data_IF_917629021431
#
_entry.id   IF_917629021431
#
_cell.length_a   1.000
_cell.length_b   1.000
_cell.length_c   1.000
_cell.angle_alpha   90.00
_cell.angle_beta   90.00
_cell.angle_gamma   90.00
#
_symmetry.space_group_name_H-M   'P 1'
#
loop_
_entity.id
_entity.type
_entity.pdbx_description
1 polymer ?
#
# COMPACT_ATOMS: atom_id res chain seq x y z
N UNK A 1 -3.34 12.01 7.93
CA UNK A 1 -4.14 10.93 6.80
C UNK A 1 -3.80 11.61 5.33
N UNK A 2 -3.08 10.22 4.43
CA UNK A 2 -2.77 10.93 3.20
C UNK A 2 -3.15 10.55 1.64
N UNK A 3 -3.46 11.17 1.17
CA UNK A 3 -3.76 10.65 -0.38
C UNK A 3 -2.94 10.93 -1.33
N UNK A 4 -2.66 9.93 -1.76
CA UNK A 4 -2.24 9.69 -3.13
C UNK A 4 -2.76 9.80 -4.65
N UNK A 5 -3.10 11.04 -5.03
CA UNK A 5 -3.88 11.39 -6.28
C UNK A 5 -2.79 11.10 -7.41
N UNK A 6 -3.85 9.99 -7.93
CA UNK A 6 -3.59 9.08 -9.61
C UNK A 6 -4.25 10.07 -10.48
N UNK A 7 -4.68 10.83 -10.07
CA UNK A 7 -5.68 12.09 -11.35
C UNK A 7 -7.08 11.35 -11.94
N UNK A 8 -7.62 12.33 -11.93
CA UNK A 8 -9.31 12.24 -12.88
C UNK A 8 -10.47 12.05 -11.48
N UNK A 9 -9.72 12.90 -10.40
CA UNK A 9 -10.80 13.06 -9.10
C UNK A 9 -10.56 11.30 -8.43
N UNK A 10 -9.16 10.20 -8.77
CA UNK A 10 -9.04 9.42 -8.03
C UNK A 10 -8.05 9.36 -7.32
N UNK A 11 -7.91 8.57 -6.18
CA UNK A 11 -7.07 8.47 -5.21
C UNK A 11 -6.66 7.58 -4.10
N UNK A 12 -5.67 6.83 -3.77
CA UNK A 12 -5.17 6.22 -2.70
C UNK A 12 -5.10 6.93 -1.72
N UNK A 13 -5.65 6.13 -0.44
CA UNK A 13 -6.20 6.61 1.02
C UNK A 13 -4.49 5.26 1.34
N UNK A 14 -3.68 6.32 1.80
CA UNK A 14 -2.53 5.57 2.44
C UNK A 14 -1.70 5.70 3.72
N UNK A 15 -0.98 5.49 4.41
CA UNK A 15 -0.39 5.67 6.08
C UNK A 15 0.96 5.07 5.57
N UNK A 16 1.85 5.73 6.19
CA UNK A 16 3.24 5.54 5.93
C UNK A 16 4.17 6.70 7.44
N UNK A 17 4.86 5.47 7.81
CA UNK A 17 5.96 5.94 8.53
C UNK A 17 7.48 5.32 8.50
N UNK A 18 8.04 6.23 8.35
CA UNK A 18 9.68 6.04 7.71
C UNK A 18 10.60 5.27 8.82
N UNK A 19 11.33 4.33 8.34
CA UNK A 19 12.19 3.42 8.95
C UNK A 19 12.64 4.12 9.86
N UNK A 20 13.59 3.90 10.99
CA UNK A 20 14.73 4.30 11.62
C UNK A 20 15.71 3.51 11.77
N UNK A 21 16.92 3.62 12.43
CA UNK A 21 18.44 2.83 12.26
C UNK A 21 18.01 2.06 10.85
N UNK A 22 18.33 2.78 9.66
CA UNK A 22 18.23 2.01 8.76
C UNK A 22 17.31 0.71 8.40
N UNK A 23 16.34 0.54 8.76
CA UNK A 23 15.80 -0.44 8.96
C UNK A 23 14.85 -0.57 7.82
N UNK A 24 14.55 -1.96 6.93
CA UNK A 24 14.04 -1.72 5.88
C UNK A 24 12.11 -1.44 6.03
N UNK A 25 11.11 -0.88 5.46
CA UNK A 25 10.10 -0.73 5.45
C UNK A 25 9.07 -1.54 5.11
N UNK A 26 8.27 -2.08 5.79
CA UNK A 26 7.52 -3.18 5.32
C UNK A 26 5.91 -2.41 4.29
N UNK A 27 5.80 -3.26 3.32
CA UNK A 27 4.81 -2.65 2.56
C UNK A 27 3.76 -3.27 2.95
N UNK A 28 2.52 -3.06 3.12
CA UNK A 28 1.38 -4.28 3.37
C UNK A 28 0.49 -4.30 2.10
N UNK A 29 0.34 -4.84 1.35
CA UNK A 29 -1.00 -5.24 -0.25
C UNK A 29 -1.79 -6.13 0.53
N UNK A 30 -3.14 -5.32 0.44
CA UNK A 30 -4.42 -6.12 1.53
C UNK A 30 -4.41 -6.84 -0.13
N UNK A 31 -6.03 -7.78 1.27
CA UNK A 31 -6.29 -8.86 0.39
C UNK A 31 -7.91 -7.41 -0.27
N UNK A 32 -8.86 -8.02 -1.18
CA UNK A 32 -10.10 -7.48 -1.74
C UNK A 32 -10.75 -7.16 -0.98
N UNK A 33 -11.00 -7.52 0.16
CA UNK A 33 -11.82 -7.18 1.42
C UNK A 33 -10.96 -7.10 2.62
N UNK A 34 -10.37 -6.05 2.40
CA UNK A 34 -9.39 -5.49 3.55
C UNK A 34 -8.69 -3.89 3.47
N UNK A 35 -7.91 -3.41 4.88
CA UNK A 35 -8.03 -1.85 4.53
C UNK A 35 -6.45 -1.89 5.64
N UNK A 36 -6.49 -0.49 5.73
CA UNK A 36 -5.27 -0.40 6.47
C UNK A 36 -5.08 -0.94 8.10
N UNK A 37 -6.97 -0.63 8.39
CA UNK A 37 -6.50 -0.81 9.81
C UNK A 37 -6.28 -2.33 10.29
N UNK A 38 -6.20 -3.62 9.18
CA UNK A 38 -5.54 -4.93 9.12
C UNK A 38 -4.12 -4.81 9.77
N UNK A 39 -3.81 -3.72 9.35
CA UNK A 39 -1.99 -3.89 9.11
C UNK A 39 -1.95 -2.81 10.62
N UNK A 40 -2.82 -1.68 10.47
CA UNK A 40 -2.23 -0.55 11.86
C UNK A 40 -2.34 -1.33 12.86
N UNK A 41 -3.10 -2.17 13.28
CA UNK A 41 -3.64 -2.25 14.67
C UNK A 41 -2.48 -2.82 15.51
N UNK A 42 -2.17 -4.10 15.55
CA UNK A 42 -1.20 -4.97 16.08
C UNK A 42 0.57 -4.60 15.65
N UNK A 43 0.04 -5.69 13.83
CA UNK A 43 1.47 -5.75 13.28
C UNK A 43 2.46 -4.38 13.06
N UNK A 44 1.44 -3.51 12.37
CA UNK A 44 2.12 -2.07 12.21
C UNK A 44 2.77 -1.69 13.40
N UNK A 45 2.00 -1.40 14.89
CA UNK A 45 2.51 -0.89 15.56
C UNK A 45 3.79 -2.06 16.23
N UNK A 46 3.93 -3.08 16.31
CA UNK A 46 5.16 -4.04 16.29
C UNK A 46 6.04 -3.59 15.85
N UNK A 47 6.12 -3.44 14.06
CA UNK A 47 7.09 -3.19 13.79
C UNK A 47 7.71 -1.88 13.48
N UNK A 48 6.93 -0.71 13.78
CA UNK A 48 7.27 0.54 14.20
C UNK A 48 8.17 0.56 15.17
N UNK A 49 7.65 -0.05 16.66
CA UNK A 49 8.37 0.00 17.56
C UNK A 49 9.80 -0.57 17.53
N UNK A 50 10.30 -1.49 16.54
CA UNK A 50 11.45 -1.77 16.45
C UNK A 50 11.80 -1.31 15.85
N UNK A 51 11.80 -0.11 15.10
CA UNK A 51 12.63 0.61 13.83
C UNK A 51 12.09 0.62 12.68
N UNK A 52 11.02 -0.27 12.34
CA UNK A 52 11.12 -0.75 10.49
C UNK A 52 9.97 0.52 10.42
N UNK A 53 9.73 0.57 9.12
CA UNK A 53 9.14 1.87 8.13
C UNK A 53 8.13 0.89 8.02
N UNK A 54 6.94 1.53 8.04
CA UNK A 54 5.65 0.69 7.88
C UNK A 54 4.83 1.62 6.63
N UNK A 55 4.29 1.31 5.64
CA UNK A 55 3.56 1.98 4.66
C UNK A 55 2.16 0.86 4.51
N UNK A 56 0.86 1.04 4.66
CA UNK A 56 -0.37 0.49 4.20
C UNK A 56 -1.01 1.68 3.24
N UNK A 57 -2.12 0.79 2.44
CA UNK A 57 -2.59 1.69 1.98
C UNK A 57 -3.94 1.08 1.33
N UNK A 58 -4.80 1.63 0.73
CA UNK A 58 -6.35 0.99 0.75
C UNK A 58 -6.24 1.23 -1.20
N UNK A 59 -6.54 -0.50 -2.19
CA UNK A 59 -6.89 -0.06 -3.19
C UNK A 59 -8.05 0.67 -3.44
N UNK A 60 -7.80 1.31 -4.74
CA UNK A 60 -9.01 2.39 -5.50
C UNK A 60 -10.38 1.12 -5.33
N UNK A 61 -11.95 1.77 -4.44
CA UNK A 61 -12.60 1.09 -3.96
C UNK A 61 -12.64 0.36 -2.93
N UNK A 62 -11.12 0.52 -2.01
CA UNK A 62 -11.34 0.41 -0.45
C UNK A 62 -11.68 1.41 0.14
N UNK A 63 -11.97 1.32 1.46
CA UNK A 63 -12.34 2.46 2.41
C UNK A 63 -11.71 3.67 2.03
N UNK A 64 -11.91 4.95 2.24
CA UNK A 64 -11.38 6.11 2.46
C UNK A 64 -10.27 6.38 0.49
N UNK A 65 -10.13 5.76 -0.30
CA UNK A 65 -9.83 5.58 -1.70
C UNK A 65 -10.91 6.01 -2.64
N UNK A 66 -10.80 7.11 -3.40
CA UNK A 66 -11.41 7.34 -4.49
C UNK A 66 -11.28 6.72 -5.75
N UNK A 67 -12.03 6.29 -6.23
CA UNK A 67 -12.73 5.93 -7.75
C UNK A 67 -13.57 5.92 -8.22
N UNK A 68 -13.74 6.11 -9.85
CA UNK A 68 -15.00 6.21 -10.61
C UNK A 68 -15.45 4.76 -10.64
N UNK A 69 -16.99 4.70 -10.74
CA UNK A 69 -17.71 3.45 -11.30
C UNK A 69 -17.24 2.77 -12.14
N UNK A 70 -16.83 3.92 -13.12
CA UNK A 70 -16.84 3.61 -14.73
C UNK A 70 -15.27 3.38 -15.25
N UNK A 71 -14.58 3.46 -13.84
CA UNK A 71 -13.18 2.80 -14.08
C UNK A 71 -13.21 1.27 -13.96
N UNK A 72 -12.57 0.13 -14.81
CA UNK A 72 -12.28 -0.76 -14.66
C UNK A 72 -11.35 -1.01 -13.81
N UNK A 73 -11.35 -1.58 -12.65
CA UNK A 73 -11.05 -2.63 -11.85
C UNK A 73 -10.35 -3.87 -12.03
N UNK A 74 -9.12 -3.75 -12.55
CA UNK A 74 -8.08 -4.64 -13.13
C UNK A 74 -7.38 -5.14 -12.54
N UNK A 75 -6.44 -6.52 -12.53
CA UNK A 75 -5.15 -6.72 -11.45
C UNK A 75 -3.82 -5.94 -12.14
N UNK A 76 -3.62 -5.73 -13.19
CA UNK A 76 -2.63 -5.24 -14.19
C UNK A 76 -3.31 -3.29 -13.31
N UNK A 77 -4.43 -3.13 -13.35
CA UNK A 77 -4.48 -1.15 -12.32
C UNK A 77 -4.03 -1.40 -11.11
N UNK A 78 -4.49 -2.42 -10.30
CA UNK A 78 -3.82 -2.85 -8.56
C UNK A 78 -2.31 -2.70 -9.13
N UNK A 79 -2.14 -3.05 -9.53
CA UNK A 79 -0.42 -3.26 -9.82
C UNK A 79 0.51 -1.94 -10.04
N UNK A 80 -0.46 -1.59 -10.75
CA UNK A 80 0.56 -0.17 -11.35
C UNK A 80 0.06 1.51 -10.51
N UNK A 81 -0.80 1.01 -9.99
CA UNK A 81 -1.16 2.09 -8.80
C UNK A 81 -0.07 1.61 -7.43
N UNK A 82 -0.13 0.45 -7.64
CA UNK A 82 1.09 0.29 -5.66
C UNK A 82 2.85 0.70 -6.52
N UNK A 83 2.54 0.42 -7.99
CA UNK A 83 3.91 1.11 -8.33
C UNK A 83 4.36 2.32 -8.50
N UNK A 84 3.05 3.08 -8.77
CA UNK A 84 3.37 4.61 -9.06
C UNK A 84 3.17 5.37 -7.06
N UNK A 85 2.42 4.48 -6.29
CA UNK A 85 2.40 4.95 -4.70
C UNK A 85 4.29 4.77 -4.37
N UNK A 86 4.94 3.41 -4.89
CA UNK A 86 6.21 3.00 -4.03
C UNK A 86 7.15 4.33 -4.58
N UNK A 87 7.07 4.92 -5.94
CA UNK A 87 7.18 5.76 -6.96
C UNK A 87 7.73 7.18 -6.15
N UNK A 88 6.68 7.43 -5.31
CA UNK A 88 5.87 9.04 -4.87
C UNK A 88 6.67 8.79 -3.74
N UNK A 89 6.36 7.78 -2.44
CA UNK A 89 6.45 7.32 -1.33
C UNK A 89 7.93 7.22 -1.44
N UNK A 90 8.55 6.64 -2.06
CA UNK A 90 10.14 5.77 -2.22
C UNK A 90 10.58 5.52 -0.52
N UNK A 91 9.45 4.24 -0.05
CA UNK A 91 10.09 3.89 1.02
C UNK A 91 11.39 3.44 1.58
N UNK A 92 12.21 3.60 2.09
CA UNK A 92 13.57 2.94 2.43
C UNK A 92 13.82 1.42 2.34
N UNK A 93 14.29 0.55 1.10
CA UNK A 93 14.50 -0.86 1.11
C UNK A 93 13.20 -1.63 1.77
N UNK A 94 12.31 -1.67 0.14
CA UNK A 94 10.77 -2.01 0.60
C UNK A 94 10.67 -3.27 0.56
N UNK A 95 9.98 -4.24 1.80
CA UNK A 95 9.71 -5.32 1.45
C UNK A 95 8.41 -5.44 1.73
N UNK A 96 7.83 -6.21 0.52
CA UNK A 96 6.66 -6.00 0.45
C UNK A 96 5.30 -7.52 1.16
N UNK A 97 4.40 -7.22 1.98
CA UNK A 97 3.75 -8.32 2.43
C UNK A 97 2.54 -8.46 1.83
N UNK A 98 1.92 -9.34 1.29
CA UNK A 98 0.31 -9.52 0.61
C UNK A 98 0.03 -10.87 1.20
N UNK A 99 -1.26 -10.14 1.32
CA UNK A 99 -2.24 -11.06 2.28
C UNK A 99 -3.07 -11.99 1.08
N UNK A 100 -3.20 -13.18 1.19
CA UNK A 100 -4.14 -13.72 -0.17
C UNK A 100 -3.86 -13.10 -1.56
N UNK A 101 -4.86 -12.37 -2.56
CA UNK A 101 -4.81 -12.04 -3.64
C UNK A 101 -3.79 -10.54 -3.26
N UNK A 102 -3.22 -10.28 -1.94
CA UNK A 102 -2.73 -9.25 -2.29
C UNK A 102 -1.21 -9.67 -2.37
N UNK A 103 -0.78 -10.91 -1.83
CA UNK A 103 0.34 -11.67 -2.47
C UNK A 103 0.36 -12.13 -3.69
N UNK A 104 -0.46 -11.99 -4.48
CA UNK A 104 -0.06 -11.48 -5.94
C UNK A 104 0.15 -11.07 -6.64
N UNK A 105 -0.46 -9.12 -6.03
CA UNK A 105 -0.10 -8.30 -6.80
C UNK A 105 1.37 -7.81 -6.27
N UNK A 106 1.72 -8.14 -4.95
CA UNK A 106 3.25 -7.77 -4.74
C UNK A 106 3.80 -8.60 -5.10
N UNK A 107 4.07 -9.91 -5.80
CA UNK A 107 4.90 -10.63 -6.25
C UNK A 107 4.64 -10.00 -8.24
N UNK A 108 4.07 -9.53 -8.37
CA UNK A 108 3.76 -9.00 -9.86
C UNK A 108 4.32 -8.02 -9.93
N UNK A 109 4.26 -6.80 -8.56
CA UNK A 109 5.23 -5.56 -8.67
C UNK A 109 6.62 -5.59 -9.07
N UNK A 110 6.98 -6.61 -7.52
CA UNK A 110 8.52 -7.18 -7.60
C UNK A 110 9.02 -6.99 -9.57
N UNK A 111 8.22 -7.67 -9.86
CA UNK A 111 8.87 -7.80 -11.20
C UNK A 111 8.84 -6.57 -12.01
N UNK A 112 9.08 -5.56 -11.63
CA UNK A 112 9.01 -4.33 -12.21
C UNK A 112 9.55 -3.06 -10.86
#
# INVERSE_FOLDING_TARGET
MSLFDLGNDESLFYLYTPSTKRKPTVVFVDALVGSTEMWEGFIGQTLRKQGFGTLSYNFRGQPDSKFHLATELTPKLIVDDLLKLLDCVKPHRPVLVGLSIGGLFAAQAIEH
#
